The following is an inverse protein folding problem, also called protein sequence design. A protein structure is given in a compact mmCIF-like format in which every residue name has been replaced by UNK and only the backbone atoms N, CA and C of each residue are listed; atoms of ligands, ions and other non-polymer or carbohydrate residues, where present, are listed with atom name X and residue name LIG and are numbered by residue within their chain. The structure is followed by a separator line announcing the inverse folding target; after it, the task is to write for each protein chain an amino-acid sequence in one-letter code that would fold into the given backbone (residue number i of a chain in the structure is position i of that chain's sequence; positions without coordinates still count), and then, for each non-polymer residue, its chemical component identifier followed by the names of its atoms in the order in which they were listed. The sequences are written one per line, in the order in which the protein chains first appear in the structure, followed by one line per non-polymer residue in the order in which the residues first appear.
data_IF_741615424690
#
_entry.id   IF_741615424690
#
_cell.length_a   1.000
_cell.length_b   1.000
_cell.length_c   1.000
_cell.angle_alpha   90.00
_cell.angle_beta   90.00
_cell.angle_gamma   90.00
#
_symmetry.space_group_name_H-M   'P 1'
#
loop_
_entity.id
_entity.type
_entity.pdbx_description
1 polymer ?
#
# COMPACT_ATOMS: atom_id res chain seq x y z
N UNK A 1 -13.03 12.16 42.73
CA UNK A 1 -13.91 10.89 43.53
C UNK A 1 -14.26 9.87 42.50
N UNK A 2 -14.38 9.03 42.35
CA UNK A 2 -14.96 7.70 41.17
C UNK A 2 -16.52 7.94 42.36
N UNK A 3 -17.48 8.60 41.58
CA UNK A 3 -18.85 8.01 41.56
C UNK A 3 -19.56 7.26 41.04
N UNK A 4 -18.93 6.50 40.51
CA UNK A 4 -19.35 5.04 39.70
C UNK A 4 -20.31 5.47 38.48
N UNK A 5 -20.19 6.85 37.66
CA UNK A 5 -21.05 7.47 36.76
C UNK A 5 -20.71 6.76 35.28
N UNK A 6 -19.39 6.21 35.34
CA UNK A 6 -19.22 5.62 33.91
C UNK A 6 -18.65 3.97 34.49
N UNK A 7 -19.45 3.62 33.84
CA UNK A 7 -19.37 1.60 34.09
C UNK A 7 -18.80 1.03 33.11
N UNK A 8 -18.12 1.60 31.81
CA UNK A 8 -17.24 0.97 30.86
C UNK A 8 -16.97 2.30 30.01
N UNK A 9 -15.77 1.63 29.00
CA UNK A 9 -14.95 2.24 27.95
C UNK A 9 -14.67 1.48 26.96
N UNK A 10 -15.25 1.61 25.96
CA UNK A 10 -15.07 1.16 24.72
C UNK A 10 -14.22 1.66 23.53
N UNK A 11 -12.66 1.58 23.14
CA UNK A 11 -12.67 2.04 21.61
C UNK A 11 -12.86 1.92 20.69
N UNK A 12 -13.73 2.10 20.20
CA UNK A 12 -13.76 0.97 18.70
C UNK A 12 -12.85 2.08 17.40
N UNK A 13 -12.05 2.67 17.79
CA UNK A 13 -10.83 3.02 16.92
C UNK A 13 -10.16 3.68 17.42
N UNK A 14 -8.53 3.66 17.80
CA UNK A 14 -7.56 3.91 18.82
C UNK A 14 -6.23 4.47 17.48
N UNK A 15 -5.98 5.08 17.21
CA UNK A 15 -4.95 5.66 16.61
C UNK A 15 -3.51 6.26 17.34
N UNK A 16 -2.51 6.14 17.22
CA UNK A 16 -1.05 5.61 17.46
C UNK A 16 -0.16 6.10 16.62
N UNK A 17 0.41 7.40 16.90
CA UNK A 17 1.97 7.64 15.82
C UNK A 17 2.92 7.22 16.79
N UNK A 18 4.17 6.82 16.25
CA UNK A 18 5.23 6.72 16.78
C UNK A 18 6.43 7.73 16.03
N UNK A 19 5.77 8.19 15.30
CA UNK A 19 6.87 8.79 14.35
C UNK A 19 7.54 10.59 15.07
N UNK A 20 7.22 10.74 15.76
CA UNK A 20 7.26 11.46 16.84
C UNK A 20 8.68 11.45 17.39
N UNK A 21 9.32 13.33 16.95
CA UNK A 21 10.57 12.81 17.56
C UNK A 21 11.60 12.44 18.92
N UNK A 22 10.11 12.42 20.41
CA UNK A 22 10.49 11.41 21.32
C UNK A 22 9.57 10.14 21.38
N UNK A 23 10.57 9.12 21.51
CA UNK A 23 10.13 7.64 21.32
C UNK A 23 9.09 7.42 21.94
N UNK A 24 9.24 8.16 23.40
CA UNK A 24 8.46 7.84 24.76
C UNK A 24 7.18 9.23 24.84
N UNK A 25 7.00 9.54 23.68
CA UNK A 25 5.88 10.59 23.67
C UNK A 25 5.33 10.85 22.27
N UNK A 26 4.24 9.31 21.79
CA UNK A 26 3.57 9.07 20.39
C UNK A 26 2.68 10.27 21.02
N UNK A 27 1.43 10.56 19.61
CA UNK A 27 0.71 10.59 19.98
C UNK A 27 -0.42 9.53 20.00
N UNK A 28 -1.51 10.22 20.36
CA UNK A 28 -2.73 9.09 20.16
C UNK A 28 -4.24 10.17 19.95
N UNK A 29 -5.07 9.15 19.22
CA UNK A 29 -6.66 9.88 19.08
C UNK A 29 -7.72 8.50 19.16
N UNK A 30 -8.49 9.19 19.05
CA UNK A 30 -9.53 8.30 18.59
C UNK A 30 -11.01 9.03 18.15
N UNK A 31 -11.35 8.43 17.06
CA UNK A 31 -12.43 8.89 16.33
C UNK A 31 -13.84 8.86 16.88
N UNK A 32 -14.15 7.21 18.03
CA UNK A 32 -15.02 7.08 18.23
C UNK A 32 -14.90 6.41 19.66
N UNK A 33 -14.91 6.97 20.65
CA UNK A 33 -14.92 6.42 21.95
C UNK A 33 -16.51 6.12 22.45
N UNK A 34 -16.69 5.05 22.64
CA UNK A 34 -17.59 4.93 24.02
C UNK A 34 -17.51 5.10 25.30
N UNK A 35 -18.03 5.85 26.18
CA UNK A 35 -18.34 5.78 27.52
C UNK A 35 -19.82 4.70 28.08
N UNK A 36 -19.87 3.89 28.49
CA UNK A 36 -20.88 3.22 29.32
C UNK A 36 -21.10 4.53 30.74
N UNK A 37 -22.38 5.31 30.48
CA UNK A 37 -22.90 5.39 31.86
C UNK A 37 -24.15 4.75 32.62
N UNK A 38 -24.35 5.17 34.21
CA UNK A 38 -25.59 4.72 34.71
C UNK A 38 -26.43 5.35 33.54
N UNK A 39 -27.73 5.00 33.77
CA UNK A 39 -29.19 5.31 32.68
C UNK A 39 -30.00 5.60 33.99
N UNK A 40 -29.93 6.62 33.90
CA UNK A 40 -31.02 7.37 35.09
C UNK A 40 -32.25 7.98 33.81
N UNK A 41 -33.75 7.06 34.30
CA UNK A 41 -34.66 6.84 33.82
C UNK A 41 -35.56 8.21 33.49
N UNK A 42 -35.70 8.63 32.25
CA UNK A 42 -36.34 9.84 32.00
C UNK A 42 -35.21 11.38 32.41
N UNK A 43 -33.77 11.06 32.10
CA UNK A 43 -33.22 11.65 32.27
C UNK A 43 -32.25 11.65 30.87
N UNK A 44 -31.93 12.98 30.03
CA UNK A 44 -30.81 12.54 29.16
C UNK A 44 -30.03 13.63 29.93
N UNK A 45 -28.65 13.38 30.05
CA UNK A 45 -27.35 14.58 30.41
C UNK A 45 -26.99 15.39 29.10
N UNK A 46 -27.55 16.58 29.22
CA UNK A 46 -26.95 17.33 28.34
C UNK A 46 -25.57 17.62 28.18
N UNK A 47 -24.62 16.64 27.96
CA UNK A 47 -22.95 16.55 27.90
C UNK A 47 -22.84 17.03 26.15
N UNK A 48 -22.15 18.23 25.65
CA UNK A 48 -22.22 18.62 24.41
C UNK A 48 -21.13 18.61 24.28
N UNK A 49 -19.60 18.54 25.25
CA UNK A 49 -18.26 18.73 24.98
C UNK A 49 -17.67 17.74 26.00
N UNK A 50 -16.62 16.57 26.38
CA UNK A 50 -15.85 16.81 27.34
C UNK A 50 -14.43 16.59 26.93
N UNK A 51 -13.35 17.12 28.15
CA UNK A 51 -11.89 16.48 27.67
C UNK A 51 -11.47 15.97 29.27
N UNK A 52 -10.25 14.97 28.54
CA UNK A 52 -10.15 13.87 29.45
C UNK A 52 -8.50 14.31 29.66
N UNK A 53 -8.25 13.89 31.13
CA UNK A 53 -7.17 13.60 31.98
C UNK A 53 -6.92 12.48 32.41
N UNK A 54 -6.15 11.27 31.36
CA UNK A 54 -6.31 9.79 32.00
C UNK A 54 -4.69 9.44 31.58
N UNK A 55 -4.42 8.24 32.43
CA UNK A 55 -3.81 7.58 33.17
C UNK A 55 -3.76 6.25 32.55
N UNK A 56 -2.83 5.64 32.05
CA UNK A 56 -2.72 4.18 31.41
C UNK A 56 -2.13 3.33 32.08
N UNK A 57 -2.38 2.11 33.00
CA UNK A 57 -2.00 1.00 33.37
C UNK A 57 -1.77 -0.41 32.26
N UNK A 58 -0.72 -0.75 32.72
CA UNK A 58 -0.84 -2.17 32.75
C UNK A 58 -0.80 -2.59 33.96
N UNK A 59 -2.08 -3.61 34.40
CA UNK A 59 -2.29 -4.05 35.60
C UNK A 59 -1.84 -2.86 36.98
N UNK A 60 -0.82 -2.98 37.87
CA UNK A 60 -0.33 -2.28 38.49
C UNK A 60 0.62 -1.40 38.26
N UNK A 61 1.25 -1.33 37.01
CA UNK A 61 2.36 -0.82 36.57
C UNK A 61 1.83 0.96 35.76
N UNK A 62 2.12 1.92 36.58
CA UNK A 62 1.39 2.84 35.50
C UNK A 62 2.78 2.75 34.39
N UNK A 63 2.06 3.30 33.21
CA UNK A 63 2.70 3.54 31.95
C UNK A 63 3.11 5.00 31.67
N UNK A 64 1.90 6.02 31.87
CA UNK A 64 1.99 6.95 31.28
C UNK A 64 0.41 7.73 31.25
N UNK A 65 0.47 8.85 31.24
CA UNK A 65 -0.92 9.72 30.83
C UNK A 65 -0.98 10.95 29.45
N UNK A 66 -2.24 10.82 29.08
CA UNK A 66 -2.37 11.58 27.94
C UNK A 66 -3.39 12.96 28.59
N UNK A 67 -3.40 14.34 28.36
CA UNK A 67 -4.30 15.12 28.70
C UNK A 67 -5.36 15.41 27.60
N UNK A 68 -6.38 15.50 27.19
CA UNK A 68 -7.40 15.89 25.78
C UNK A 68 -7.72 17.34 25.45
N UNK A 69 -7.61 17.73 24.80
CA UNK A 69 -8.84 19.10 24.23
C UNK A 69 -10.17 18.62 24.42
N UNK A 70 -10.92 20.02 24.75
CA UNK A 70 -12.55 19.71 24.45
C UNK A 70 -12.75 18.63 23.12
N UNK A 71 -13.59 17.91 23.26
CA UNK A 71 -14.14 17.33 22.31
C UNK A 71 -15.17 17.22 22.11
N UNK A 72 -16.20 17.66 20.94
CA UNK A 72 -18.04 17.19 20.97
C UNK A 72 -18.41 16.04 21.53
N UNK A 73 -19.21 15.97 22.10
CA UNK A 73 -20.01 14.58 22.78
C UNK A 73 -21.27 14.40 22.56
N UNK A 74 -22.09 13.08 22.41
CA UNK A 74 -23.22 13.12 22.35
C UNK A 74 -23.61 12.08 23.66
N UNK A 75 -25.29 12.02 24.01
CA UNK A 75 -25.25 11.36 25.28
C UNK A 75 -26.47 10.91 24.14
N UNK A 76 -26.55 9.47 24.37
CA UNK A 76 -28.23 8.64 23.97
C UNK A 76 -28.39 8.03 25.11
N UNK A 77 -29.47 7.55 26.06
CA UNK A 77 -29.70 6.96 27.09
C UNK A 77 -28.37 6.47 28.30
N UNK A 78 -27.88 5.23 28.08
CA UNK A 78 -26.68 5.34 28.78
C UNK A 78 -25.25 4.98 28.57
N UNK A 79 -25.63 5.96 27.20
CA UNK A 79 -24.46 6.02 26.35
C UNK A 79 -24.24 7.14 25.92
N UNK A 80 -22.84 7.58 26.28
CA UNK A 80 -21.90 8.65 25.60
C UNK A 80 -20.81 8.51 24.87
N UNK A 81 -21.16 9.01 23.20
CA UNK A 81 -20.19 8.76 22.24
C UNK A 81 -19.12 10.46 21.92
N UNK A 82 -18.19 10.35 21.97
CA UNK A 82 -16.75 11.10 21.79
C UNK A 82 -15.93 10.71 21.19
N UNK A 83 -14.90 12.15 20.57
CA UNK A 83 -13.87 11.59 20.27
C UNK A 83 -12.60 11.83 21.21
N UNK A 84 -11.13 11.53 20.94
CA UNK A 84 -10.46 11.88 21.68
C UNK A 84 -9.19 12.75 20.63
N UNK A 85 -9.14 14.00 20.27
CA UNK A 85 -8.50 15.09 19.65
C UNK A 85 -6.80 14.45 19.62
N UNK A 86 -6.34 14.44 18.92
CA UNK A 86 -4.72 13.78 18.52
C UNK A 86 -4.18 14.74 19.90
N UNK A 87 -3.47 13.84 21.01
CA UNK A 87 -3.57 14.71 22.26
C UNK A 87 -1.81 13.49 22.12
N UNK A 88 -0.90 14.14 22.73
CA UNK A 88 0.74 13.42 23.52
C UNK A 88 0.79 12.75 24.67
N UNK A 89 0.83 11.07 23.81
CA UNK A 89 1.08 10.53 25.14
C UNK A 89 2.18 10.15 26.40
N UNK A 90 2.53 10.87 27.34
CA UNK A 90 3.72 10.87 27.65
C UNK A 90 3.69 9.60 28.73
N UNK A 91 4.84 8.85 28.01
CA UNK A 91 5.16 7.58 28.85
C UNK A 91 6.27 8.00 29.97
N UNK A 92 5.93 7.96 31.13
CA UNK A 92 7.01 7.60 32.26
C UNK A 92 8.33 7.33 32.69
N UNK A 93 9.27 8.30 32.76
CA UNK A 93 10.68 7.82 33.09
C UNK A 93 11.17 6.83 33.28
N UNK A 94 10.39 5.99 34.41
CA UNK A 94 10.63 4.91 35.12
C UNK A 94 9.66 3.76 34.26
N UNK A 95 8.77 3.95 33.18
CA UNK A 95 8.06 3.06 32.81
C UNK A 95 8.24 2.67 31.67
N UNK A 96 9.20 2.76 30.83
CA UNK A 96 9.53 2.95 29.30
C UNK A 96 9.75 1.15 29.50
N UNK A 97 10.61 0.81 30.38
CA UNK A 97 10.15 -0.75 30.01
C UNK A 97 8.70 -1.83 29.85
N UNK A 98 8.10 -1.02 30.74
CA UNK A 98 6.51 -1.86 31.15
C UNK A 98 5.75 -0.78 29.67
N UNK A 99 6.07 -0.11 29.03
CA UNK A 99 5.49 0.28 27.40
C UNK A 99 5.80 -0.55 26.61
N UNK A 100 7.59 -0.67 26.55
CA UNK A 100 8.05 -2.03 25.99
C UNK A 100 6.84 -3.02 25.92
N UNK A 101 6.63 -3.35 27.15
CA UNK A 101 5.96 -4.84 27.49
C UNK A 101 4.41 -4.85 26.81
N UNK A 102 3.84 -3.39 27.02
CA UNK A 102 2.48 -2.79 26.07
C UNK A 102 2.76 -3.39 25.06
N UNK A 103 4.00 -2.43 24.00
CA UNK A 103 3.46 -2.52 22.82
C UNK A 103 4.08 -4.28 22.12
N UNK A 104 5.03 -5.25 22.83
CA UNK A 104 5.16 -5.85 23.09
C UNK A 104 3.72 -7.02 22.58
N UNK A 105 2.79 -6.78 23.62
CA UNK A 105 1.56 -7.63 24.11
C UNK A 105 0.35 -7.17 23.00
N UNK A 106 0.22 -5.68 22.55
CA UNK A 106 -0.52 -5.37 21.44
C UNK A 106 0.40 -5.88 20.30
N UNK A 107 1.48 -6.09 19.62
CA UNK A 107 1.73 -6.27 18.36
C UNK A 107 1.54 -7.89 18.65
N UNK A 108 1.59 -8.72 19.67
CA UNK A 108 1.91 -10.79 19.64
C UNK A 108 0.32 -11.15 19.71
N UNK A 109 -0.45 -10.41 20.86
CA UNK A 109 -1.82 -11.06 21.44
C UNK A 109 -2.75 -10.86 20.38
N UNK A 110 -3.97 -11.51 20.34
CA UNK A 110 -5.29 -11.29 20.08
C UNK A 110 -5.88 -10.71 20.61
N UNK A 111 -6.02 -10.14 21.77
CA UNK A 111 -7.01 -9.59 22.95
C UNK A 111 -5.90 -9.01 24.35
N UNK A 112 -5.66 -7.82 24.42
CA UNK A 112 -4.95 -7.46 25.18
C UNK A 112 -5.67 -6.35 26.42
N UNK A 113 -5.97 -6.25 27.61
CA UNK A 113 -6.57 -5.62 28.36
C UNK A 113 -5.49 -4.14 29.03
N UNK A 114 -6.03 -3.11 29.16
CA UNK A 114 -5.73 -1.88 29.24
C UNK A 114 -6.50 -1.22 30.64
N UNK A 115 -5.88 -0.73 31.92
CA UNK A 115 -6.44 -0.34 32.68
C UNK A 115 -6.39 1.57 32.62
N UNK A 116 -7.61 1.95 32.25
CA UNK A 116 -7.43 3.30 32.07
C UNK A 116 -8.12 3.53 33.17
N UNK A 117 -7.41 4.94 34.26
CA UNK A 117 -8.22 5.62 35.42
C UNK A 117 -7.55 7.01 34.76
N UNK A 118 -8.34 7.83 35.85
CA UNK A 118 -8.44 9.24 35.33
C UNK A 118 -9.87 10.45 35.54
N UNK A 119 -9.89 11.33 35.00
CA UNK A 119 -10.86 12.34 35.37
C UNK A 119 -11.49 12.70 34.10
N UNK A 120 -12.51 13.37 33.73
CA UNK A 120 -12.86 13.90 32.73
C UNK A 120 -14.25 15.18 33.14
N UNK A 121 -13.79 16.24 32.43
CA UNK A 121 -14.46 17.78 32.70
C UNK A 121 -15.60 17.59 31.55
N UNK A 122 -16.53 17.64 32.13
CA UNK A 122 -18.12 17.54 31.48
C UNK A 122 -19.24 19.12 30.85
N UNK A 123 -18.93 19.52 29.66
CA UNK A 123 -19.36 20.73 29.77
C UNK A 123 -21.20 20.31 29.42
N UNK A 124 -21.99 20.61 30.20
CA UNK A 124 -23.55 20.77 29.87
C UNK A 124 -24.08 21.89 28.59
N UNK A 125 -24.89 21.27 28.36
CA UNK A 125 -25.65 22.22 27.42
C UNK A 125 -26.95 22.56 27.88
N UNK A 126 -27.24 23.59 28.80
CA UNK A 126 -28.58 23.91 29.89
C UNK A 126 -29.40 24.40 28.87
N UNK A 127 -29.36 25.03 27.47
CA UNK A 127 -30.26 25.74 26.52
C UNK A 127 -30.33 27.55 27.17
N UNK A 128 -31.23 28.09 27.05
CA UNK A 128 -31.34 29.28 27.18
C UNK A 128 -30.52 30.04 28.73
N UNK A 129 -30.80 28.44 29.95
CA UNK A 129 -29.71 28.80 30.69
C UNK A 129 -28.15 28.89 30.54
N UNK A 130 -27.71 28.47 29.55
CA UNK A 130 -26.41 28.73 29.26
C UNK A 130 -25.33 27.10 29.28
N UNK A 131 -24.46 27.57 29.76
CA UNK A 131 -23.23 26.25 29.57
C UNK A 131 -23.24 26.29 31.17
N UNK A 132 -22.50 24.95 31.71
CA UNK A 132 -22.26 24.47 32.74
C UNK A 132 -21.26 23.39 32.45
N UNK A 133 -20.13 24.07 33.23
CA UNK A 133 -19.19 22.94 33.30
C UNK A 133 -18.92 21.97 34.56
N UNK A 134 -18.76 20.84 34.52
CA UNK A 134 -18.49 19.76 36.11
C UNK A 134 -17.27 19.69 35.66
N UNK A 135 -16.62 19.71 36.49
CA UNK A 135 -15.16 19.36 36.84
C UNK A 135 -14.80 17.68 37.37
N UNK A 136 -13.98 17.23 36.93
CA UNK A 136 -12.80 16.02 37.88
C UNK A 136 -13.87 14.81 38.28
N UNK A 137 -14.75 14.36 36.94
CA UNK A 137 -15.16 13.36 37.13
C UNK A 137 -14.84 11.80 36.91
N UNK A 138 -14.51 11.09 38.10
CA UNK A 138 -13.50 10.43 38.35
C UNK A 138 -13.51 9.05 37.35
N UNK A 139 -13.29 8.31 37.00
CA UNK A 139 -13.53 7.06 36.48
C UNK A 139 -12.04 5.98 36.49
N UNK A 140 -12.35 4.38 36.74
CA UNK A 140 -11.87 3.75 36.86
C UNK A 140 -12.06 2.17 36.03
N UNK A 141 -11.20 2.09 34.14
CA UNK A 141 -12.03 1.46 33.52
C UNK A 141 -11.28 0.36 33.12
N UNK A 142 -11.45 -1.03 32.59
CA UNK A 142 -10.31 -1.87 32.19
C UNK A 142 -11.01 -2.29 30.90
N UNK A 143 -10.18 -1.75 30.26
CA UNK A 143 -10.21 -1.69 28.35
C UNK A 143 -9.45 -2.81 27.51
N UNK A 144 -10.69 -3.89 26.93
CA UNK A 144 -10.09 -4.81 25.89
C UNK A 144 -9.97 -4.13 25.21
N UNK A 145 -8.78 -4.54 24.18
CA UNK A 145 -8.51 -3.57 23.04
C UNK A 145 -7.64 -5.04 22.10
N UNK A 146 -8.28 -5.50 21.20
CA UNK A 146 -7.65 -6.35 19.71
C UNK A 146 -6.61 -5.80 19.30
N UNK A 147 -5.22 -6.78 19.82
CA UNK A 147 -4.12 -6.67 19.27
C UNK A 147 -4.10 -7.05 17.74
N UNK A 148 -2.55 -7.17 17.44
CA UNK A 148 -2.45 -7.43 15.77
C UNK A 148 -2.43 -8.75 15.60
N UNK A 149 -2.44 -9.97 16.63
CA UNK A 149 -2.56 -11.54 16.85
C UNK A 149 -1.18 -11.60 16.29
N UNK A 150 0.03 -11.32 16.49
CA UNK A 150 1.77 -11.35 15.91
C UNK A 150 1.57 -11.29 14.71
N UNK A 151 0.89 -10.46 13.66
CA UNK A 151 1.15 -10.06 12.44
C UNK A 151 1.14 -11.69 12.01
N UNK A 152 0.53 -12.56 12.20
CA UNK A 152 1.32 -14.28 11.98
C UNK A 152 1.50 -14.22 10.65
N UNK A 153 0.80 -13.98 9.73
CA UNK A 153 0.92 -13.98 8.01
C UNK A 153 0.83 -12.83 7.57
N UNK A 154 2.12 -12.97 6.51
CA UNK A 154 2.21 -11.49 5.67
C UNK A 154 2.08 -12.35 4.70
N UNK A 155 0.89 -11.66 3.78
CA UNK A 155 0.78 -12.30 2.61
C UNK A 155 1.35 -11.97 1.44
N UNK A 156 2.00 -12.93 0.51
CA UNK A 156 3.08 -12.18 -0.80
C UNK A 156 1.43 -11.78 -1.93
N UNK A 157 2.11 -10.81 -2.28
CA UNK A 157 0.68 -10.00 -3.56
C UNK A 157 1.43 -9.84 -4.77
N UNK A 158 2.62 -9.42 -4.63
CA UNK A 158 2.62 -9.30 -6.06
C UNK A 158 4.54 -8.93 -6.40
N UNK A 159 4.99 -9.38 -7.21
CA UNK A 159 6.44 -9.05 -7.51
C UNK A 159 6.57 -7.38 -8.28
N UNK A 160 7.30 -6.68 -7.80
CA UNK A 160 7.64 -5.24 -8.84
C UNK A 160 8.89 -5.31 -9.08
N UNK A 161 9.90 -5.80 -8.33
CA UNK A 161 11.12 -6.04 -8.97
C UNK A 161 12.22 -6.58 -8.46
N UNK A 162 13.03 -7.52 -9.15
CA UNK A 162 14.30 -7.77 -9.08
C UNK A 162 15.42 -7.65 -9.08
N UNK A 163 16.41 -6.74 -7.89
CA UNK A 163 17.68 -6.24 -8.50
C UNK A 163 18.70 -7.48 -8.20
N UNK A 164 20.08 -7.05 -8.64
CA UNK A 164 20.75 -8.33 -9.26
C UNK A 164 22.16 -7.27 -9.04
N UNK A 165 22.78 -7.21 -7.80
CA UNK A 165 23.92 -6.63 -7.76
C UNK A 165 25.25 -6.87 -8.43
N UNK A 166 26.07 -6.53 -9.00
CA UNK A 166 27.25 -7.09 -9.13
C UNK A 166 28.67 -7.56 -7.74
N UNK A 167 27.68 -6.79 -6.52
CA UNK A 167 28.53 -6.71 -5.53
C UNK A 167 27.59 -7.78 -4.30
N UNK A 168 26.55 -8.75 -5.36
CA UNK A 168 26.43 -9.74 -4.49
C UNK A 168 25.01 -9.88 -3.58
N UNK A 169 24.77 -8.45 -3.64
CA UNK A 169 23.35 -8.65 -3.10
C UNK A 169 21.93 -8.54 -4.21
N UNK A 170 21.19 -9.35 -3.52
CA UNK A 170 19.72 -9.41 -4.30
C UNK A 170 18.76 -8.91 -3.52
N UNK A 171 18.25 -7.41 -4.23
CA UNK A 171 16.88 -6.78 -3.54
C UNK A 171 16.04 -7.65 -4.55
N UNK A 172 14.86 -7.69 -3.60
CA UNK A 172 13.84 -7.96 -3.66
C UNK A 172 12.30 -7.10 -3.49
N UNK A 173 11.95 -6.47 -4.43
CA UNK A 173 10.90 -5.72 -4.42
C UNK A 173 9.61 -6.18 -4.15
N UNK A 174 9.10 -6.46 -3.58
CA UNK A 174 7.47 -7.08 -3.45
C UNK A 174 6.26 -6.46 -2.70
N UNK A 175 5.13 -6.04 -3.44
CA UNK A 175 3.74 -5.99 -2.22
C UNK A 175 3.72 -6.76 -1.63
N UNK A 176 3.19 -6.63 -0.38
CA UNK A 176 2.61 -7.34 0.41
C UNK A 176 1.61 -6.87 1.45
N UNK A 177 0.83 -8.08 1.76
CA UNK A 177 -0.67 -7.75 2.54
C UNK A 177 0.38 -8.13 4.08
N UNK A 178 -0.28 -7.01 5.14
CA UNK A 178 0.02 -7.11 6.09
C UNK A 178 -1.98 -7.18 6.92
N UNK A 179 -2.52 -8.18 6.77
CA UNK A 179 -3.82 -7.96 7.51
C UNK A 179 -3.76 -7.69 9.33
N UNK A 180 -4.17 -6.46 9.13
CA UNK A 180 -4.84 -5.88 10.62
C UNK A 180 -6.32 -6.38 11.40
N UNK A 181 -6.10 -7.07 12.52
CA UNK A 181 -7.62 -7.76 12.79
C UNK A 181 -8.15 -6.89 13.52
N UNK A 182 -7.15 -5.85 14.31
CA UNK A 182 -7.35 -5.04 15.11
C UNK A 182 -8.47 -3.56 14.76
N UNK A 183 -8.91 -2.72 15.75
CA UNK A 183 -9.53 -1.55 15.31
C UNK A 183 -8.26 -0.53 15.70
N UNK A 184 -7.23 -1.00 15.92
CA UNK A 184 -6.08 -0.38 15.89
C UNK A 184 -5.73 0.74 14.51
N UNK A 185 -4.86 1.71 14.49
CA UNK A 185 -4.01 2.47 13.46
C UNK A 185 -2.77 2.98 13.94
N UNK A 186 -1.56 1.99 13.55
CA UNK A 186 -0.62 2.51 13.52
C UNK A 186 0.60 2.82 13.25
N UNK A 187 0.80 4.14 13.09
CA UNK A 187 1.99 5.27 12.26
C UNK A 187 2.98 4.23 13.17
N UNK A 188 4.00 3.40 12.37
CA UNK A 188 5.44 2.85 13.26
C UNK A 188 6.41 3.40 12.18
N UNK A 189 6.24 4.63 10.58
CA UNK A 189 7.44 4.93 10.06
C UNK A 189 7.84 3.89 9.58
N UNK A 190 9.31 4.20 9.59
CA UNK A 190 10.29 3.22 8.40
C UNK A 190 10.26 1.84 9.34
N UNK A 191 10.38 0.58 9.36
CA UNK A 191 10.27 -0.82 9.92
C UNK A 191 11.43 -1.81 9.24
N UNK A 192 11.96 -2.72 9.97
CA UNK A 192 13.17 -3.84 9.07
C UNK A 192 13.15 -4.54 10.15
N UNK A 193 12.95 -5.92 9.45
CA UNK A 193 12.73 -7.19 10.19
C UNK A 193 13.96 -7.83 9.76
N UNK A 194 14.76 -8.78 10.42
CA UNK A 194 15.26 -9.69 10.50
C UNK A 194 15.23 -10.70 9.36
N UNK A 195 15.54 -11.05 8.76
CA UNK A 195 14.62 -12.55 7.52
C UNK A 195 15.55 -13.57 7.58
N UNK A 196 14.85 -14.29 7.61
CA UNK A 196 15.33 -16.07 7.67
C UNK A 196 15.12 -17.07 6.98
N UNK A 197 15.65 -17.96 6.08
CA UNK A 197 14.67 -19.10 5.98
C UNK A 197 15.09 -20.75 7.01
N UNK A 198 14.73 -21.59 6.04
CA UNK A 198 14.27 -22.94 6.87
C UNK A 198 15.90 -23.17 7.23
N UNK A 199 17.21 -22.49 6.63
CA UNK A 199 18.30 -22.79 6.50
C UNK A 199 19.42 -22.05 6.85
N UNK A 200 18.38 -20.89 7.98
CA UNK A 200 19.26 -19.57 8.27
C UNK A 200 19.32 -18.37 8.34
N UNK A 201 19.84 -17.03 8.43
CA UNK A 201 19.76 -15.80 8.09
C UNK A 201 20.06 -15.52 7.07
N UNK A 202 19.08 -14.74 6.12
CA UNK A 202 19.26 -14.63 4.48
C UNK A 202 19.70 -12.66 4.17
N UNK A 203 19.26 -12.05 5.66
CA UNK A 203 19.24 -10.70 5.26
C UNK A 203 18.02 -9.78 6.06
N UNK A 204 17.70 -8.48 5.63
CA UNK A 204 16.96 -7.30 6.24
C UNK A 204 15.12 -7.61 5.25
N UNK A 205 14.46 -7.20 5.84
CA UNK A 205 12.95 -6.86 4.80
C UNK A 205 12.71 -5.58 5.51
N UNK A 206 12.78 -4.71 4.91
CA UNK A 206 12.76 -3.42 4.96
C UNK A 206 11.21 -3.13 4.48
N UNK A 207 9.88 -1.66 5.10
CA UNK A 207 9.07 -1.33 4.76
C UNK A 207 9.17 -0.04 5.60
N UNK A 208 9.13 1.50 4.22
CA UNK A 208 8.86 2.52 4.93
C UNK A 208 7.60 2.86 5.02
N UNK A 209 7.64 3.76 5.74
CA UNK A 209 6.59 4.46 6.41
C UNK A 209 5.45 3.86 6.36
N UNK A 210 4.92 2.15 7.17
CA UNK A 210 4.46 1.70 7.63
C UNK A 210 3.43 2.26 8.33
N UNK A 211 2.30 2.33 8.27
CA UNK A 211 0.77 2.82 9.17
C UNK A 211 0.07 1.90 8.59
N UNK A 212 -0.11 1.02 9.95
CA UNK A 212 -1.06 -0.17 10.08
C UNK A 212 -2.96 0.20 10.10
N UNK A 213 -3.54 0.11 9.06
CA UNK A 213 -5.17 0.67 9.07
C UNK A 213 -5.65 -0.93 9.27
N UNK A 214 -7.03 -0.98 10.08
CA UNK A 214 -7.85 -1.87 10.32
C UNK A 214 -8.29 -2.52 8.68
N UNK A 215 -7.56 -3.83 8.51
CA UNK A 215 -8.16 -4.56 7.86
C UNK A 215 -6.95 -4.95 7.12
N UNK A 216 -7.17 -5.07 5.48
CA UNK A 216 -5.43 -5.36 4.50
C UNK A 216 -5.14 -4.10 4.27
N UNK A 217 -4.06 -4.08 4.64
CA UNK A 217 -2.80 -3.10 4.48
C UNK A 217 -1.61 -3.68 3.04
N UNK A 218 -1.97 -2.76 1.99
CA UNK A 218 -0.64 -3.02 0.65
C UNK A 218 0.46 -2.56 0.89
N UNK A 219 1.59 -2.68 1.28
CA UNK A 219 2.60 -2.42 1.15
C UNK A 219 3.60 -2.94 0.63
N UNK A 220 5.03 -1.89 0.42
CA UNK A 220 5.66 -2.17 -0.57
C UNK A 220 7.26 -2.81 0.52
N UNK A 221 7.34 -4.00 0.32
CA UNK A 221 7.88 -4.35 1.23
C UNK A 221 9.91 -4.90 0.35
N UNK A 222 11.03 -4.18 1.03
CA UNK A 222 12.18 -4.58 0.32
C UNK A 222 13.08 -5.67 1.24
N UNK A 223 13.60 -6.49 0.24
CA UNK A 223 14.64 -7.62 0.83
C UNK A 223 16.04 -7.50 0.50
N UNK A 224 16.56 -7.18 1.26
CA UNK A 224 17.90 -6.82 1.01
C UNK A 224 18.98 -8.60 1.06
N UNK A 225 18.55 -9.71 0.35
CA UNK A 225 19.62 -11.27 0.68
C UNK A 225 21.02 -10.97 0.74
N UNK A 226 21.72 -10.93 2.06
CA UNK A 226 22.76 -11.31 2.22
C UNK A 226 23.26 -12.59 2.05
N UNK A 227 24.39 -12.29 0.66
CA UNK A 227 24.79 -13.30 -0.52
C UNK A 227 25.77 -14.24 -0.13
N UNK A 228 26.59 -13.42 1.09
CA UNK A 228 27.85 -14.07 1.67
C UNK A 228 27.23 -15.57 2.56
N UNK A 229 26.07 -15.12 2.89
CA UNK A 229 24.71 -16.33 3.66
C UNK A 229 24.85 -17.47 2.33
N UNK A 230 25.04 -18.87 2.61
CA UNK A 230 24.89 -19.35 2.07
C UNK A 230 23.54 -20.09 1.99
N UNK A 231 22.19 -19.50 2.91
CA UNK A 231 20.87 -19.70 2.75
C UNK A 231 20.43 -18.25 1.89
N UNK A 232 20.84 -17.10 2.10
CA UNK A 232 20.65 -16.33 0.21
C UNK A 232 20.75 -16.95 -0.90
N UNK A 233 22.21 -17.49 -0.83
CA UNK A 233 21.89 -17.93 -2.00
C UNK A 233 21.19 -19.40 -2.56
N UNK A 234 20.99 -20.31 -1.66
CA UNK A 234 19.83 -20.95 -1.59
C UNK A 234 18.51 -20.82 -2.09
N UNK A 235 17.95 -19.61 -1.51
CA UNK A 235 16.80 -18.60 -1.84
C UNK A 235 17.30 -18.44 -3.44
N UNK A 236 18.29 -18.11 -4.19
CA UNK A 236 18.18 -17.32 -5.05
C UNK A 236 17.72 -18.88 -6.59
N UNK A 237 18.48 -19.90 -6.27
CA UNK A 237 18.20 -21.24 -6.91
C UNK A 237 16.79 -21.65 -6.67
N UNK A 238 15.95 -21.60 -5.27
CA UNK A 238 14.98 -22.05 -4.80
C UNK A 238 13.36 -21.25 -5.48
N UNK A 239 14.16 -20.22 -5.38
CA UNK A 239 12.68 -18.90 -5.61
C UNK A 239 11.68 -19.21 -7.08
N UNK A 240 12.26 -20.25 -7.83
CA UNK A 240 11.98 -20.28 -8.89
C UNK A 240 11.69 -22.04 -9.38
N UNK A 241 12.26 -22.64 -8.49
CA UNK A 241 11.62 -24.11 -8.35
C UNK A 241 10.63 -24.65 -7.79
N UNK A 242 10.72 -24.35 -6.42
CA UNK A 242 9.93 -24.20 -5.16
C UNK A 242 9.37 -23.01 -4.71
N UNK A 243 8.10 -23.31 -3.41
CA UNK A 243 7.80 -22.45 -2.27
C UNK A 243 8.72 -21.83 -1.79
N UNK A 244 9.11 -20.70 -1.41
CA UNK A 244 9.83 -19.98 -0.40
C UNK A 244 9.50 -19.15 0.97
N UNK A 245 10.04 -20.02 1.80
CA UNK A 245 9.14 -19.33 3.09
C UNK A 245 10.28 -18.49 3.94
N UNK A 246 10.08 -17.46 4.07
CA UNK A 246 10.96 -16.59 5.31
C UNK A 246 9.96 -16.18 6.51
N UNK A 247 10.93 -16.32 7.42
CA UNK A 247 10.55 -16.00 8.71
C UNK A 247 10.89 -14.27 9.00
N UNK A 248 10.17 -13.32 9.24
CA UNK A 248 10.70 -12.04 9.29
C UNK A 248 10.29 -11.95 11.00
N UNK A 249 11.56 -11.49 11.99
CA UNK A 249 11.37 -11.24 12.98
C UNK A 249 12.22 -9.75 13.73
N UNK A 250 11.36 -9.39 14.74
CA UNK A 250 12.13 -8.07 15.38
C UNK A 250 13.45 -8.59 15.54
N UNK A 251 14.04 -7.35 16.20
CA UNK A 251 15.50 -7.05 16.56
C UNK A 251 15.74 -5.69 16.89
N UNK A 252 16.66 -5.42 17.62
CA UNK A 252 16.57 -4.08 18.12
C UNK A 252 17.18 -2.84 17.25
N UNK A 253 17.06 -3.79 16.14
CA UNK A 253 17.08 -2.41 15.12
C UNK A 253 15.93 -2.06 14.30
N UNK A 254 14.97 -2.59 14.75
CA UNK A 254 13.70 -2.89 14.24
C UNK A 254 13.03 -1.59 13.09
N UNK A 255 13.67 -0.75 13.98
CA UNK A 255 12.79 0.72 13.88
C UNK A 255 13.91 2.20 14.76
N UNK A 256 14.08 2.92 14.27
CA UNK A 256 14.52 4.25 15.10
C UNK A 256 13.59 4.65 15.93
N UNK A 257 12.46 4.44 16.23
CA UNK A 257 11.82 4.78 17.11
C UNK A 257 12.36 3.42 18.84
N UNK A 258 13.09 4.36 19.76
CA UNK A 258 13.19 2.85 21.11
C UNK A 258 12.70 2.11 21.72
N UNK A 259 11.59 3.01 21.51
CA UNK A 259 9.72 2.43 22.39
C UNK A 259 9.03 1.25 21.72
N UNK A 260 9.42 1.34 19.98
CA UNK A 260 8.93 0.32 19.22
C UNK A 260 9.90 -0.83 19.01
N UNK A 261 11.29 -0.66 19.07
CA UNK A 261 12.06 -1.30 19.40
C UNK A 261 12.10 -2.38 20.26
N UNK A 262 11.89 -1.75 21.71
CA UNK A 262 11.78 -3.20 22.64
C UNK A 262 10.23 -3.53 22.49
N UNK A 263 8.85 -3.48 21.74
CA UNK A 263 8.20 -4.03 21.88
C UNK A 263 8.10 -5.22 20.97
N UNK A 264 8.78 -4.24 19.28
CA UNK A 264 8.72 -5.40 18.18
C UNK A 264 9.91 -6.11 18.33
N UNK A 265 10.73 -6.63 19.33
CA UNK A 265 11.41 -7.28 18.89
C UNK A 265 11.33 -8.99 18.97
N UNK A 266 10.44 -9.00 19.97
CA UNK A 266 9.83 -10.60 19.98
C UNK A 266 8.81 -10.50 18.85
N UNK A 267 8.38 -9.95 17.73
CA UNK A 267 7.43 -10.12 17.00
C UNK A 267 8.24 -11.38 16.24
N UNK A 268 7.35 -12.22 15.29
CA UNK A 268 7.78 -12.82 14.48
C UNK A 268 6.87 -13.54 13.15
N UNK A 269 6.27 -13.32 11.71
CA UNK A 269 5.85 -13.43 11.50
C UNK A 269 6.33 -14.17 9.72
N UNK A 270 5.71 -14.92 8.99
CA UNK A 270 6.12 -15.77 8.29
C UNK A 270 5.51 -15.37 6.77
N UNK A 271 6.53 -15.48 5.99
CA UNK A 271 5.82 -15.16 4.24
C UNK A 271 6.31 -16.10 3.46
N UNK A 272 5.05 -16.68 2.70
CA UNK A 272 5.69 -17.30 1.87
C UNK A 272 5.67 -16.81 0.40
N UNK A 273 6.87 -16.81 -0.37
CA UNK A 273 6.96 -16.63 -2.18
C UNK A 273 7.00 -17.84 -2.67
N UNK A 274 5.87 -17.85 -3.47
CA UNK A 274 5.10 -18.67 -4.64
C UNK A 274 6.58 -19.31 -5.61
N UNK A 275 7.00 -20.50 -5.82
CA UNK A 275 7.65 -20.80 -6.95
C UNK A 275 7.00 -19.98 -8.03
N UNK A 276 8.57 -19.47 -8.83
CA UNK A 276 8.64 -18.68 -10.21
C UNK A 276 7.35 -17.60 -10.04
N UNK A 277 7.31 -16.71 -8.44
CA UNK A 277 6.36 -15.82 -8.25
C UNK A 277 4.69 -15.99 -8.61
N UNK A 278 4.34 -16.94 -8.61
CA UNK A 278 3.19 -17.47 -9.33
C UNK A 278 2.01 -17.42 -8.57
N UNK A 279 0.96 -16.94 -9.33
CA UNK A 279 -0.30 -15.93 -8.21
C UNK A 279 -0.10 -14.69 -8.07
N UNK A 280 1.07 -14.09 -8.38
CA UNK A 280 1.21 -12.79 -8.92
C UNK A 280 -0.22 -11.76 -8.73
N UNK A 281 -1.09 -11.47 -8.31
CA UNK A 281 -2.44 -10.70 -9.30
C UNK A 281 -2.24 -8.94 -8.83
N UNK A 282 -2.41 -8.64 -9.97
CA UNK A 282 -2.41 -7.00 -10.01
C UNK A 282 -4.00 -7.09 -9.76
N UNK A 283 -4.40 -5.79 -8.54
CA UNK A 283 -5.64 -5.78 -8.41
C UNK A 283 -6.62 -5.19 -9.56
N UNK A 284 -6.31 -4.72 -10.95
CA UNK A 284 -6.73 -4.58 -12.11
C UNK A 284 -5.73 -4.37 -13.02
N UNK A 285 -6.37 -4.49 -14.21
CA UNK A 285 -5.17 -4.25 -15.41
C UNK A 285 -4.64 -2.71 -15.81
N UNK A 286 -3.26 -2.76 -15.72
CA UNK A 286 -2.78 -1.34 -15.87
C UNK A 286 -3.17 -0.41 -17.18
N UNK A 287 -3.39 -0.82 -17.93
CA UNK A 287 -3.81 0.34 -18.88
C UNK A 287 -5.46 -0.53 -19.12
N UNK A 288 -6.34 0.64 -20.24
CA UNK A 288 -7.60 0.33 -20.83
C UNK A 288 -7.53 1.38 -22.04
N UNK A 289 -9.04 1.08 -23.05
CA UNK A 289 -9.15 1.79 -23.85
C UNK A 289 -8.06 2.30 -24.57
N UNK A 290 -7.14 1.54 -25.28
CA UNK A 290 -6.29 1.81 -26.16
C UNK A 290 -7.08 2.32 -27.77
N UNK A 291 -6.81 3.18 -28.10
CA UNK A 291 -6.59 3.95 -29.74
C UNK A 291 -5.62 4.55 -30.23
N UNK A 292 -5.33 4.35 -31.45
CA UNK A 292 -4.16 4.99 -32.56
C UNK A 292 -5.26 5.85 -33.69
N UNK A 293 -3.87 6.80 -33.85
CA UNK A 293 -4.69 7.84 -34.56
C UNK A 293 -3.87 7.86 -36.06
N UNK A 294 -3.45 8.08 -37.01
CA UNK A 294 -2.55 7.98 -37.65
C UNK A 294 -2.92 9.79 -38.57
N UNK A 295 -1.44 10.11 -38.08
CA UNK A 295 -0.90 11.63 -38.65
C UNK A 295 -0.80 11.66 -39.79
N UNK A 296 -1.59 13.02 -40.49
CA UNK A 296 -1.30 13.86 -41.67
C UNK A 296 -0.04 14.43 -41.84
N UNK A 297 0.69 14.12 -43.27
CA UNK A 297 1.88 15.11 -43.43
C UNK A 297 3.05 15.42 -42.60
N UNK A 298 3.27 13.48 -42.16
CA UNK A 298 4.30 13.02 -41.51
C UNK A 298 5.48 13.20 -42.47
N UNK A 299 6.62 13.94 -42.42
CA UNK A 299 7.73 13.17 -42.72
C UNK A 299 9.16 12.76 -41.93
N UNK A 300 8.25 12.45 -40.81
CA UNK A 300 9.15 11.60 -39.86
C UNK A 300 8.49 10.50 -39.31
N UNK A 301 9.05 9.17 -39.34
CA UNK A 301 8.72 8.02 -38.88
C UNK A 301 8.51 7.66 -37.53
N UNK A 302 8.97 8.60 -36.51
CA UNK A 302 8.91 8.29 -34.89
C UNK A 302 7.46 9.25 -35.12
N UNK A 303 6.73 9.83 -35.80
CA UNK A 303 5.36 10.75 -35.22
C UNK A 303 4.36 10.23 -36.25
N UNK A 304 4.28 8.98 -36.71
CA UNK A 304 3.16 8.59 -37.95
C UNK A 304 2.09 7.81 -37.10
N UNK A 305 2.20 7.84 -35.89
CA UNK A 305 1.23 7.38 -35.14
C UNK A 305 0.83 7.76 -33.75
N UNK A 306 -0.06 8.70 -33.12
CA UNK A 306 0.20 8.89 -31.88
C UNK A 306 -1.50 8.01 -31.23
N UNK A 307 -0.52 6.93 -30.22
CA UNK A 307 -1.51 6.30 -29.42
C UNK A 307 -2.00 6.50 -28.21
N UNK A 308 -3.37 6.75 -27.82
CA UNK A 308 -3.99 6.79 -26.90
C UNK A 308 -4.27 5.90 -25.38
N UNK A 309 -4.03 5.64 -24.51
CA UNK A 309 -4.61 4.63 -23.55
C UNK A 309 -4.81 5.10 -22.13
N UNK A 310 -5.91 4.92 -21.22
CA UNK A 310 -6.08 5.04 -19.68
C UNK A 310 -5.20 4.11 -18.82
N UNK A 311 -4.41 4.48 -18.58
CA UNK A 311 -3.59 4.41 -17.35
C UNK A 311 -4.44 4.16 -16.22
N UNK A 312 -3.97 3.05 -15.29
CA UNK A 312 -4.57 2.53 -13.63
C UNK A 312 -3.38 1.88 -13.01
N UNK A 313 -3.74 2.30 -11.99
CA UNK A 313 -2.48 2.07 -10.70
C UNK A 313 -2.77 0.47 -10.79
N UNK A 314 -2.17 -0.92 -11.34
CA UNK A 314 -2.65 -1.59 -10.79
C UNK A 314 -2.24 -2.34 -9.03
N UNK A 315 -1.63 -1.99 -8.61
CA UNK A 315 -0.58 -2.00 -7.43
C UNK A 315 -1.69 -1.58 -6.04
N UNK A 316 -2.73 -1.81 -5.97
CA UNK A 316 -3.77 -1.74 -4.59
C UNK A 316 -3.87 -0.38 -4.14
N UNK A 317 -3.95 0.28 -4.74
CA UNK A 317 -4.12 2.10 -4.53
C UNK A 317 -2.43 2.47 -3.88
N UNK A 318 -1.64 2.35 -4.44
CA UNK A 318 -0.71 3.09 -4.63
C UNK A 318 -0.46 3.68 -5.89
N UNK A 319 0.06 4.82 -5.78
CA UNK A 319 0.09 5.86 -7.35
C UNK A 319 1.34 5.16 -7.97
N UNK A 320 1.06 5.41 -9.28
CA UNK A 320 2.47 5.06 -9.87
C UNK A 320 2.72 6.28 -10.87
N UNK A 321 4.18 6.56 -10.98
CA UNK A 321 4.68 7.33 -11.90
C UNK A 321 5.21 6.24 -12.94
N UNK A 322 5.04 6.20 -14.13
CA UNK A 322 5.45 5.64 -15.06
C UNK A 322 6.66 7.00 -15.98
N UNK A 323 7.84 6.67 -15.69
CA UNK A 323 8.86 7.36 -16.40
C UNK A 323 8.86 7.09 -17.59
N UNK A 324 9.12 5.85 -17.94
CA UNK A 324 9.45 4.94 -19.36
C UNK A 324 8.37 3.97 -20.43
N UNK A 325 8.72 4.10 -20.81
CA UNK A 325 7.86 2.59 -21.95
C UNK A 325 9.61 2.54 -22.39
N UNK A 326 10.32 0.89 -21.84
CA UNK A 326 11.60 0.82 -22.80
C UNK A 326 10.96 0.04 -24.08
N UNK A 327 12.51 0.08 -24.87
CA UNK A 327 12.55 -0.43 -26.32
C UNK A 327 11.65 -1.85 -26.60
N UNK A 328 11.97 -2.52 -25.65
CA UNK A 328 11.17 -3.50 -24.77
C UNK A 328 9.68 -3.71 -25.17
N UNK A 329 8.50 -2.51 -25.29
CA UNK A 329 7.21 -2.09 -25.03
C UNK A 329 7.42 -2.37 -26.80
N UNK A 330 6.70 -3.30 -27.33
CA UNK A 330 6.64 -3.66 -28.79
C UNK A 330 5.28 -3.92 -28.81
N UNK A 331 4.57 -3.65 -29.89
CA UNK A 331 3.48 -3.78 -30.46
C UNK A 331 3.56 -4.60 -31.22
N UNK A 332 3.66 -5.85 -31.97
CA UNK A 332 4.06 -7.25 -32.11
C UNK A 332 2.30 -7.55 -33.28
N UNK A 333 2.22 -7.57 -34.48
CA UNK A 333 0.89 -8.35 -34.91
C UNK A 333 0.31 -9.46 -34.07
N UNK A 334 -0.85 -9.96 -33.41
CA UNK A 334 -1.27 -10.83 -33.21
C UNK A 334 -1.19 -11.66 -34.26
N UNK A 335 -1.31 -13.22 -34.04
CA UNK A 335 -1.33 -14.18 -34.77
C UNK A 335 -2.39 -14.27 -35.66
N UNK A 336 -3.60 -13.55 -35.00
CA UNK A 336 -4.71 -14.06 -35.07
C UNK A 336 -5.18 -13.39 -36.73
N UNK A 337 -4.49 -12.58 -37.34
CA UNK A 337 -4.49 -11.99 -38.76
C UNK A 337 -4.03 -12.49 -39.98
N UNK A 338 -3.41 -14.19 -39.38
CA UNK A 338 -2.55 -14.76 -40.12
C UNK A 338 -1.64 -14.44 -41.19
N UNK A 339 -1.48 -13.06 -40.53
CA UNK A 339 0.10 -12.33 -40.87
C UNK A 339 1.44 -13.06 -39.95
N UNK A 340 2.04 -14.21 -40.43
CA UNK A 340 3.11 -14.48 -39.48
C UNK A 340 4.13 -13.07 -40.44
N UNK A 341 4.53 -11.81 -39.38
CA UNK A 341 5.09 -11.00 -39.37
C UNK A 341 6.31 -12.00 -38.82
N UNK A 342 6.49 -13.50 -38.80
CA UNK A 342 7.66 -13.30 -37.58
C UNK A 342 7.85 -12.19 -36.91
N UNK A 343 9.26 -12.30 -36.06
CA UNK A 343 9.41 -11.26 -34.74
C UNK A 343 9.54 -10.13 -35.44
N UNK A 344 8.76 -9.11 -36.29
CA UNK A 344 8.54 -7.87 -36.77
C UNK A 344 7.51 -7.04 -35.58
N UNK A 345 8.24 -6.27 -35.41
CA UNK A 345 7.80 -5.04 -34.41
C UNK A 345 6.62 -4.05 -35.56
N UNK A 346 5.84 -4.16 -35.41
CA UNK A 346 4.82 -2.85 -36.09
C UNK A 346 4.70 -1.89 -35.53
N UNK A 347 5.47 -1.54 -34.54
CA UNK A 347 5.52 -0.43 -33.60
C UNK A 347 6.39 -0.17 -32.49
N UNK A 348 7.49 0.77 -32.25
CA UNK A 348 8.04 0.92 -31.44
C UNK A 348 7.93 2.37 -30.57
N UNK A 349 7.73 2.40 -28.91
CA UNK A 349 7.14 2.88 -28.10
C UNK A 349 8.26 4.56 -28.14
N UNK A 350 7.98 6.17 -28.48
CA UNK A 350 9.17 6.91 -28.40
C UNK A 350 9.00 6.86 -26.82
N UNK A 351 9.60 7.57 -26.13
CA UNK A 351 9.90 8.28 -25.02
C UNK A 351 8.59 9.09 -25.13
N UNK A 352 8.02 8.87 -23.47
CA UNK A 352 7.38 9.55 -22.78
C UNK A 352 7.26 10.48 -21.94
N UNK A 353 7.25 11.65 -21.82
CA UNK A 353 6.95 12.52 -20.96
C UNK A 353 6.25 11.53 -19.27
N UNK A 354 6.98 11.88 -18.58
CA UNK A 354 6.73 11.14 -17.07
C UNK A 354 4.90 10.96 -17.11
N UNK A 355 4.07 10.27 -16.50
CA UNK A 355 2.88 9.56 -16.84
C UNK A 355 2.23 9.61 -15.06
N UNK A 356 1.81 10.37 -14.55
CA UNK A 356 1.56 10.39 -13.51
C UNK A 356 0.14 9.88 -13.23
N UNK A 357 -0.36 8.64 -12.35
CA UNK A 357 -1.36 7.59 -12.39
C UNK A 357 -1.79 7.59 -10.27
N UNK A 358 -2.96 8.31 -10.45
CA UNK A 358 -3.10 8.69 -8.65
C UNK A 358 -3.44 7.27 -8.51
N UNK A 359 -3.17 6.21 -7.22
CA UNK A 359 -3.20 4.87 -6.74
C UNK A 359 -4.80 4.79 -7.06
N UNK A 360 -5.62 5.79 -6.32
CA UNK A 360 -7.25 5.21 -6.77
C UNK A 360 -7.72 6.25 -8.10
N UNK A 361 -8.09 5.74 -9.04
CA UNK A 361 -8.70 6.39 -10.50
C UNK A 361 -7.71 5.85 -11.57
N UNK A 362 -7.57 6.92 -12.99
CA UNK A 362 -6.77 6.98 -14.05
C UNK A 362 -6.52 7.92 -14.49
N UNK A 363 -5.35 7.74 -15.43
CA UNK A 363 -4.61 9.26 -15.99
C UNK A 363 -4.75 8.55 -17.77
N UNK A 364 -5.28 9.40 -18.48
CA UNK A 364 -5.55 9.32 -20.04
C UNK A 364 -4.27 9.53 -20.56
N UNK A 365 -3.09 9.38 -21.39
CA UNK A 365 -2.23 9.94 -21.61
C UNK A 365 -2.06 9.54 -23.49
N UNK A 366 -1.45 10.24 -24.27
CA UNK A 366 -1.22 10.07 -25.68
C UNK A 366 0.28 10.30 -26.04
N UNK A 367 0.53 9.52 -26.89
CA UNK A 367 2.39 9.46 -27.21
C UNK A 367 2.58 9.24 -28.45
N UNK A 368 3.55 9.37 -29.00
CA UNK A 368 4.15 9.02 -30.62
C UNK A 368 4.69 7.44 -30.27
N UNK A 369 4.33 6.76 -31.58
CA UNK A 369 5.09 5.82 -31.84
C UNK A 369 5.14 5.38 -32.93
N UNK A 370 6.75 5.12 -33.45
CA UNK A 370 7.47 4.99 -34.33
C UNK A 370 7.27 3.97 -35.67
N UNK A 371 6.86 3.68 -36.23
CA UNK A 371 7.52 2.72 -37.53
C UNK A 371 8.85 2.34 -37.73
N UNK A 372 9.26 0.95 -37.64
CA UNK A 372 10.29 0.49 -37.55
C UNK A 372 11.18 1.18 -38.69
N UNK A 373 12.22 1.25 -38.71
CA UNK A 373 13.47 1.38 -39.11
C UNK A 373 13.52 0.84 -40.58
N UNK A 374 13.55 -0.50 -40.94
CA UNK A 374 13.70 -1.26 -42.05
C UNK A 374 12.27 -1.92 -42.41
N UNK A 375 11.57 -1.66 -43.50
CA UNK A 375 10.72 -2.34 -44.19
C UNK A 375 11.69 -2.92 -45.03
N UNK A 376 10.91 -4.37 -44.95
CA UNK A 376 11.37 -5.42 -46.51
C UNK A 376 10.19 -5.56 -47.24
N UNK A 377 10.59 -5.61 -48.50
CA UNK A 377 10.13 -5.29 -50.18
C UNK A 377 8.53 -6.01 -50.06
N UNK A 378 7.86 -7.21 -48.90
CA UNK A 378 7.02 -7.54 -48.82
C UNK A 378 5.94 -6.37 -47.77
N UNK A 379 6.24 -5.46 -47.54
CA UNK A 379 5.56 -4.86 -46.18
C UNK A 379 4.16 -4.31 -46.86
N UNK A 380 3.96 -3.78 -47.74
CA UNK A 380 2.67 -3.04 -48.70
C UNK A 380 1.55 -3.98 -47.96
N UNK A 381 1.58 -5.27 -48.76
CA UNK A 381 0.47 -6.10 -48.83
C UNK A 381 0.09 -6.83 -47.52
N UNK A 382 1.09 -6.66 -46.65
CA UNK A 382 0.43 -7.12 -45.33
C UNK A 382 0.18 -5.90 -44.35
N UNK A 383 0.30 -4.52 -45.13
CA UNK A 383 -0.21 -3.38 -44.00
C UNK A 383 -1.64 -3.27 -44.81
N UNK A 384 -1.68 -3.62 -46.02
CA UNK A 384 -3.39 -3.72 -46.68
C UNK A 384 -4.26 -4.32 -45.66
N UNK A 385 -3.72 -5.97 -45.82
CA UNK A 385 -4.58 -7.00 -45.21
C UNK A 385 -5.23 -6.31 -43.59
N UNK A 386 -3.98 -5.46 -42.81
CA UNK A 386 -3.86 -4.71 -41.60
C UNK A 386 -4.90 -3.59 -41.87
N UNK A 387 -5.36 -2.40 -42.70
CA UNK A 387 -6.06 -1.72 -42.88
C UNK A 387 -7.46 -2.56 -43.20
N UNK A 388 -7.85 -3.15 -43.52
CA UNK A 388 -8.65 -4.29 -43.68
C UNK A 388 -9.72 -5.40 -42.91
N UNK A 389 -8.64 -5.24 -42.16
CA UNK A 389 -8.87 -6.01 -40.70
C UNK A 389 -9.33 -4.92 -40.24
N UNK A 390 -8.77 -3.81 -39.67
CA UNK A 390 -9.07 -2.58 -38.53
C UNK A 390 -10.17 -1.96 -39.59
N UNK A 391 -10.48 -1.76 -40.71
CA UNK A 391 -11.54 -1.15 -40.86
C UNK A 391 -13.11 -2.04 -40.95
N UNK A 392 -12.53 -3.36 -40.90
CA UNK A 392 -13.80 -4.09 -40.67
C UNK A 392 -14.01 -4.47 -38.98
N UNK A 393 -13.33 -4.57 -38.42
CA UNK A 393 -13.61 -4.84 -36.78
C UNK A 393 -13.28 -3.46 -35.67
N UNK A 394 -13.28 -2.22 -36.60
CA UNK A 394 -12.90 -1.36 -35.82
C UNK A 394 -11.86 -0.82 -35.15
N UNK A 395 -10.66 -2.00 -34.94
CA UNK A 395 -9.44 -1.94 -34.01
C UNK A 395 -8.41 -2.95 -34.47
N UNK A 396 -7.46 -3.18 -34.47
CA UNK A 396 -6.88 -4.00 -34.34
C UNK A 396 -6.06 -4.59 -32.90
N UNK A 397 -5.67 -6.10 -33.01
CA UNK A 397 -4.99 -6.66 -32.01
C UNK A 397 -3.86 -7.07 -31.97
N UNK A 398 -2.88 -6.36 -31.26
CA UNK A 398 -1.66 -6.14 -30.93
C UNK A 398 -0.98 -6.87 -29.91
N UNK A 399 -0.05 -7.73 -29.53
CA UNK A 399 0.55 -8.58 -28.62
C UNK A 399 1.41 -7.39 -28.28
N UNK A 400 0.96 -7.07 -26.60
CA UNK A 400 1.62 -5.58 -25.84
C UNK A 400 2.50 -6.74 -24.99
N UNK A 401 4.03 -6.55 -25.21
CA UNK A 401 5.25 -6.65 -24.41
C UNK A 401 5.41 -4.99 -23.67
N UNK A 402 5.28 -5.14 -22.46
CA UNK A 402 5.22 -3.95 -21.44
C UNK A 402 6.36 -3.98 -20.17
N UNK A 403 7.21 -3.51 -20.06
CA UNK A 403 8.20 -3.22 -18.96
C UNK A 403 8.31 -1.84 -18.81
N UNK A 404 7.70 -1.14 -18.40
CA UNK A 404 7.59 0.06 -18.05
C UNK A 404 8.49 0.54 -16.78
N UNK A 405 9.63 1.52 -16.70
CA UNK A 405 10.22 2.20 -16.22
C UNK A 405 9.18 2.86 -14.71
N UNK A 406 9.18 2.28 -13.83
CA UNK A 406 7.23 2.79 -12.72
C UNK A 406 8.57 3.31 -11.48
N UNK A 407 7.91 4.02 -10.24
CA UNK A 407 8.39 4.86 -8.97
C UNK A 407 7.25 4.39 -8.84
N UNK A 408 6.67 3.77 -7.68
CA UNK A 408 5.61 2.64 -7.18
C UNK A 408 5.70 3.92 -5.64
N UNK A 409 4.19 4.19 -5.18
CA UNK A 409 3.84 5.22 -3.84
C UNK A 409 4.99 5.91 -3.67
N UNK A 410 5.51 6.97 -4.55
CA UNK A 410 6.30 7.93 -4.32
C UNK A 410 7.85 7.83 -3.72
N UNK A 411 8.12 6.63 -3.96
CA UNK A 411 9.02 6.16 -3.19
C UNK A 411 10.70 6.59 -3.36
N UNK A 412 10.49 6.91 -5.13
CA UNK A 412 11.81 7.64 -5.31
C UNK A 412 12.57 6.48 -6.46
N UNK A 413 12.21 4.86 -6.20
CA UNK A 413 12.69 3.60 -6.33
C UNK A 413 12.21 3.40 -7.96
N UNK A 414 13.44 3.63 -9.07
CA UNK A 414 12.73 3.52 -10.53
C UNK A 414 12.82 1.88 -10.58
N UNK A 415 11.96 1.09 -11.51
CA UNK A 415 11.79 -0.09 -10.97
C UNK A 415 11.28 -0.70 -12.47
N UNK A 416 12.42 -1.82 -13.08
CA UNK A 416 11.36 -1.89 -14.43
C UNK A 416 10.31 -3.11 -13.71
N UNK A 417 8.80 -2.37 -14.40
CA UNK A 417 8.02 -3.92 -13.80
C UNK A 417 7.72 -4.96 -15.17
N UNK A 418 6.87 -6.20 -14.86
CA UNK A 418 6.56 -6.72 -15.89
C UNK A 418 5.12 -6.67 -16.00
N UNK A 419 4.46 -5.83 -16.98
CA UNK A 419 3.09 -5.75 -17.10
C UNK A 419 2.64 -6.86 -18.26
N UNK A 420 3.58 -7.23 -19.03
CA UNK A 420 3.31 -8.39 -20.39
C UNK A 420 3.24 -9.73 -19.72
N UNK A 421 3.76 -10.12 -18.38
CA UNK A 421 4.06 -11.90 -17.88
C UNK A 421 3.64 -12.07 -16.48
N UNK A 422 2.65 -12.04 -16.09
CA UNK A 422 2.00 -13.04 -15.34
C UNK A 422 2.42 -14.85 -15.97
N UNK A 423 3.27 -15.17 -16.13
CA UNK A 423 3.30 -16.82 -16.80
C UNK A 423 2.82 -17.17 -17.39
N UNK A 424 3.51 -17.40 -18.84
CA UNK A 424 3.08 -17.76 -20.15
C UNK A 424 2.17 -17.44 -21.25
N UNK A 425 1.18 -16.26 -20.99
CA UNK A 425 0.72 -15.97 -22.03
C UNK A 425 1.22 -13.70 -22.21
N UNK A 426 1.61 -13.57 -23.71
CA UNK A 426 1.84 -11.87 -23.44
C UNK A 426 0.20 -11.59 -23.76
N UNK A 427 0.18 -10.68 -23.40
CA UNK A 427 -1.37 -10.01 -23.52
C UNK A 427 -2.12 -9.59 -24.85
N UNK A 428 -2.59 -9.91 -24.93
CA UNK A 428 -3.47 -9.26 -26.62
C UNK A 428 -4.50 -8.10 -26.14
N UNK A 429 -3.90 -6.94 -26.91
CA UNK A 429 -4.68 -5.54 -27.21
C UNK A 429 -5.45 -5.23 -28.19
N UNK A 430 -6.94 -4.77 -27.22
CA UNK A 430 -7.82 -4.12 -29.14
C UNK A 430 -7.29 -2.69 -29.06
N UNK A 431 -6.39 -2.18 -29.99
CA UNK A 431 -6.19 -1.09 -30.35
C UNK A 431 -7.28 -0.43 -30.97
N UNK A 432 -8.30 0.32 -30.23
CA UNK A 432 -9.29 0.69 -31.53
C UNK A 432 -9.29 1.93 -32.61
N UNK A 433 -9.74 1.82 -34.02
CA UNK A 433 -8.83 2.61 -34.71
C UNK A 433 -9.83 3.50 -35.69
N UNK A 434 -9.29 4.77 -35.61
CA UNK A 434 -10.48 5.51 -36.53
C UNK A 434 -10.28 5.27 -37.90
N UNK A 435 -11.32 6.10 -38.75
CA UNK A 435 -10.99 5.88 -39.68
C UNK A 435 -10.09 6.44 -40.91
N UNK A 436 -9.18 7.01 -39.89
CA UNK A 436 -7.87 7.54 -40.79
C UNK A 436 -6.65 6.75 -40.75
N UNK A 437 -7.44 5.32 -40.16
CA UNK A 437 -6.33 4.25 -40.41
C UNK A 437 -5.95 3.96 -41.40
N UNK A 438 -6.88 4.19 -42.13
CA UNK A 438 -6.80 3.86 -43.78
C UNK A 438 -5.30 4.39 -44.66
N UNK A 439 -5.23 5.11 -44.20
CA UNK A 439 -4.31 6.63 -44.62
C UNK A 439 -2.79 6.28 -44.61
N UNK A 440 -2.74 5.05 -43.18
CA UNK A 440 -1.29 4.68 -43.56
C UNK A 440 -0.35 4.36 -44.95
N UNK A 441 -1.61 3.48 -45.66
CA UNK A 441 -1.21 2.77 -46.93
C UNK A 441 -0.40 4.19 -47.53
N UNK A 442 -1.33 5.69 -47.35
CA UNK A 442 0.10 6.85 -48.19
C UNK A 442 0.98 7.32 -47.71
N UNK A 443 1.28 7.07 -46.50
CA UNK A 443 2.32 7.35 -45.63
C UNK A 443 3.45 6.36 -45.60
N UNK A 444 3.31 5.00 -45.21
CA UNK A 444 4.47 3.91 -45.43
C UNK A 444 5.19 3.96 -46.81
N UNK A 445 4.63 4.43 -47.96
CA UNK A 445 5.89 4.61 -49.17
C UNK A 445 6.71 5.71 -48.82
N UNK A 446 6.86 6.77 -48.14
CA UNK A 446 7.60 7.28 -48.02
C UNK A 446 8.77 7.29 -47.24
N UNK A 447 9.03 6.01 -46.46
CA UNK A 447 9.58 5.64 -45.40
C UNK A 447 10.33 3.95 -46.15
N UNK A 448 10.04 4.12 -47.06
CA UNK A 448 10.16 2.62 -48.12
C UNK A 448 11.40 2.53 -48.56
#
# INVERSE_FOLDING_TARGET
VDIGLITGITLNQLSMDFTTSNAYAPTLSSSNLVASMISIPGITLPISSIRQDVLIADNTNQIGTFSSDWAPSSVSGGSLKTTIPTSTFNVFSNSQAAFGTFISSIASQETYALTLKGSVDAKLNLGIFGTMTIPDIGFDANVPIAGLNGLKVIGYTYLLSTTFSTTGNIGLGVIVNLPNPSKLTLNLGDVSFSTASVDGFVGYSTIKGLTLVPGNNYVIATTNLDNTQPAANKIFSSIYTSNVTLTLTGYSGTSSNAALNAGLASMSSQMTIPQAFAGAVMSQAPYKNWSIKVNSGVTDRTKVFTVTTTFQSPYYGMPVEIIALQDANKLSAAQTVGISTGNSQLFTFQSISTINVPGTGSTTASFNVALPATFGNKTLSKWQSFVDFANTNGYITVALTALPTVVVDNDGVQRSVDWGASATKIPTVNIKTGSDFASILDVIPNFA
#
